data_IF_820263224705
#
_entry.id   IF_820263224705
#
_cell.length_a   1.000
_cell.length_b   1.000
_cell.length_c   1.000
_cell.angle_alpha   90.00
_cell.angle_beta   90.00
_cell.angle_gamma   90.00
#
_symmetry.space_group_name_H-M   'P 1'
#
loop_
_entity.id
_entity.type
_entity.pdbx_description
1 polymer ?
#
# COMPACT_ATOMS: atom_id res chain seq x y z
N UNK A 1 57.60 -76.13 22.73
CA UNK A 1 56.29 -75.59 22.45
C UNK A 1 56.15 -74.21 23.31
N UNK A 2 56.41 -73.14 22.54
CA UNK A 2 56.27 -71.97 23.14
C UNK A 2 55.16 -71.12 22.55
N UNK A 3 54.06 -71.05 22.83
CA UNK A 3 52.62 -70.39 22.34
C UNK A 3 53.06 -68.53 22.44
N UNK A 4 53.00 -68.26 20.73
CA UNK A 4 53.56 -66.95 20.57
C UNK A 4 52.02 -66.05 20.37
N UNK A 5 51.80 -65.24 21.36
CA UNK A 5 50.18 -64.13 21.81
C UNK A 5 50.68 -63.13 20.25
N UNK A 6 49.74 -62.40 19.67
CA UNK A 6 49.89 -61.58 18.84
C UNK A 6 49.04 -60.35 19.18
N UNK A 7 49.71 -59.52 19.94
CA UNK A 7 48.87 -58.23 20.40
C UNK A 7 48.36 -57.51 18.46
N UNK A 8 46.59 -57.98 18.82
CA UNK A 8 46.29 -56.40 17.86
C UNK A 8 46.46 -55.04 18.29
N UNK A 9 46.52 -54.24 17.62
CA UNK A 9 46.36 -52.96 18.06
C UNK A 9 45.66 -52.67 17.08
N UNK A 10 44.53 -51.86 18.06
CA UNK A 10 43.15 -51.21 17.28
C UNK A 10 43.68 -49.97 17.22
N UNK A 11 43.60 -49.17 15.90
CA UNK A 11 43.45 -48.01 15.72
C UNK A 11 42.06 -47.04 15.73
N UNK A 12 41.97 -46.40 16.14
CA UNK A 12 40.74 -45.41 16.14
C UNK A 12 40.83 -44.73 15.37
N UNK A 13 40.52 -44.44 14.48
CA UNK A 13 40.67 -43.61 13.55
C UNK A 13 39.95 -42.35 14.16
N UNK A 14 39.64 -40.80 14.48
CA UNK A 14 39.23 -39.69 15.16
C UNK A 14 38.30 -39.11 13.84
N UNK A 15 37.14 -39.48 13.21
CA UNK A 15 36.87 -38.34 12.07
C UNK A 15 37.05 -36.65 12.68
N UNK A 16 37.57 -36.10 12.83
CA UNK A 16 36.84 -34.46 13.04
C UNK A 16 36.31 -34.27 11.94
N UNK A 17 34.82 -33.74 12.15
CA UNK A 17 34.17 -33.07 11.20
C UNK A 17 34.17 -31.73 11.65
N UNK A 18 34.36 -30.99 10.22
CA UNK A 18 34.28 -29.63 10.55
C UNK A 18 33.27 -29.08 11.16
N UNK A 19 33.31 -28.31 12.38
CA UNK A 19 32.73 -26.89 12.60
C UNK A 19 32.04 -26.23 11.93
N UNK A 20 31.04 -25.95 11.18
CA UNK A 20 30.51 -24.79 10.10
C UNK A 20 29.90 -23.86 10.53
N UNK A 21 31.39 -22.81 11.15
CA UNK A 21 30.87 -21.78 11.93
C UNK A 21 29.91 -21.13 11.49
N UNK A 22 28.99 -21.11 10.85
CA UNK A 22 28.00 -20.05 9.97
C UNK A 22 28.62 -18.42 10.80
N UNK A 23 29.21 -17.77 9.85
CA UNK A 23 29.40 -16.55 9.99
C UNK A 23 28.25 -15.74 9.95
N UNK A 24 27.67 -15.10 10.75
CA UNK A 24 26.63 -14.18 10.78
C UNK A 24 26.61 -13.22 9.48
N UNK A 25 25.67 -13.35 8.92
CA UNK A 25 25.47 -12.12 8.08
C UNK A 25 25.51 -11.03 7.97
N UNK A 26 26.25 -10.40 8.00
CA UNK A 26 25.87 -8.79 7.87
C UNK A 26 25.14 -8.15 7.30
N UNK A 27 24.25 -7.32 7.81
CA UNK A 27 23.49 -6.88 7.49
C UNK A 27 23.82 -5.85 6.37
N UNK A 28 23.35 -5.39 5.36
CA UNK A 28 23.28 -4.87 4.36
C UNK A 28 23.66 -3.23 4.87
N UNK A 29 24.28 -2.47 4.49
CA UNK A 29 24.25 -1.00 4.62
C UNK A 29 22.80 -0.25 4.29
N UNK A 30 22.30 0.05 5.08
CA UNK A 30 21.00 0.86 4.65
C UNK A 30 21.33 1.85 3.38
N UNK A 31 20.31 2.07 2.80
CA UNK A 31 20.42 2.87 1.35
C UNK A 31 19.26 3.41 1.29
N UNK A 32 19.30 4.75 0.40
CA UNK A 32 18.53 5.82 0.64
C UNK A 32 17.00 5.47 -0.32
N UNK A 33 17.52 4.66 -1.37
CA UNK A 33 16.02 4.41 -2.04
C UNK A 33 16.12 2.68 -1.77
N UNK A 34 15.27 1.64 -0.70
CA UNK A 34 15.38 0.44 -0.75
C UNK A 34 14.72 -0.69 -1.87
N UNK A 35 14.47 0.44 -2.65
CA UNK A 35 13.86 -0.78 -4.15
C UNK A 35 15.08 -0.87 -5.26
N UNK A 36 15.96 0.35 -4.88
CA UNK A 36 17.45 0.30 -6.17
C UNK A 36 18.07 -0.87 -5.62
N UNK A 37 18.07 -1.94 -7.11
CA UNK A 37 19.25 -2.98 -7.29
C UNK A 37 18.95 -3.91 -6.38
N UNK A 38 16.97 -3.81 -6.31
CA UNK A 38 16.64 -5.01 -5.16
C UNK A 38 15.59 -5.43 -6.11
N UNK A 39 15.55 -7.18 -5.80
CA UNK A 39 14.48 -7.65 -6.41
C UNK A 39 13.59 -7.64 -5.41
N UNK A 40 12.01 -7.50 -6.08
CA UNK A 40 11.14 -7.90 -4.88
C UNK A 40 10.36 -9.04 -4.68
N UNK A 41 10.04 -8.94 -2.83
CA UNK A 41 9.27 -10.43 -2.88
C UNK A 41 8.43 -11.02 -3.82
N UNK A 42 8.34 -11.90 -4.43
CA UNK A 42 6.89 -12.30 -4.82
C UNK A 42 6.41 -13.40 -4.02
N UNK A 43 4.90 -12.74 -3.58
CA UNK A 43 3.75 -13.35 -2.80
C UNK A 43 3.43 -14.92 -3.51
N UNK A 44 4.06 -16.26 -2.46
CA UNK A 44 3.79 -17.10 -3.21
C UNK A 44 1.84 -17.51 -4.10
N UNK A 45 1.31 -17.03 -2.68
CA UNK A 45 -0.16 -17.09 -2.99
C UNK A 45 -1.00 -16.18 -3.85
N UNK A 46 -0.57 -15.30 -3.85
CA UNK A 46 -0.70 -14.02 -4.81
C UNK A 46 -0.08 -14.79 -6.67
N UNK A 47 1.31 -15.33 -6.41
CA UNK A 47 1.48 -15.69 -7.46
C UNK A 47 0.87 -17.37 -7.80
N UNK A 48 0.21 -18.14 -7.21
CA UNK A 48 -0.73 -19.25 -7.09
C UNK A 48 -2.33 -18.50 -7.90
N UNK A 49 -2.87 -17.53 -7.43
CA UNK A 49 -3.91 -17.09 -7.81
C UNK A 49 -3.85 -16.45 -9.46
N UNK A 50 -2.97 -15.82 -9.33
CA UNK A 50 -2.77 -14.64 -10.63
C UNK A 50 -2.01 -15.77 -11.50
N UNK A 51 -1.80 -16.63 -11.34
CA UNK A 51 -0.92 -17.44 -12.86
C UNK A 51 -2.02 -18.49 -13.10
N UNK A 52 -2.97 -18.96 -12.34
CA UNK A 52 -4.02 -20.06 -12.74
C UNK A 52 -5.06 -19.11 -13.48
N UNK A 53 -5.00 -17.63 -13.66
CA UNK A 53 -5.87 -17.08 -14.13
C UNK A 53 -5.66 -16.90 -16.06
N UNK A 54 -6.65 -16.80 -16.69
CA UNK A 54 -6.19 -17.20 -18.33
C UNK A 54 -5.58 -15.18 -18.31
N UNK A 55 -4.34 -15.38 -18.98
CA UNK A 55 -3.52 -14.01 -19.60
C UNK A 55 -2.45 -13.74 -17.92
N UNK A 56 -2.90 -14.43 -16.63
CA UNK A 56 -1.91 -13.67 -15.78
C UNK A 56 -0.66 -14.19 -15.48
N UNK A 57 -0.05 -15.32 -16.34
CA UNK A 57 0.96 -15.71 -15.94
C UNK A 57 2.11 -14.58 -16.47
N UNK A 58 2.33 -13.44 -17.17
CA UNK A 58 3.65 -12.66 -17.43
C UNK A 58 3.42 -11.13 -16.16
N UNK A 59 2.34 -11.47 -15.54
CA UNK A 59 2.26 -10.98 -14.14
C UNK A 59 2.58 -11.32 -13.03
N UNK A 60 2.26 -12.86 -12.64
CA UNK A 60 2.61 -13.29 -11.60
C UNK A 60 3.60 -13.19 -10.63
N UNK A 61 4.86 -13.18 -11.45
CA UNK A 61 6.19 -12.69 -10.73
C UNK A 61 6.28 -11.42 -10.64
N UNK A 62 5.14 -10.13 -10.23
CA UNK A 62 5.24 -8.97 -9.97
C UNK A 62 5.21 -9.03 -7.90
N UNK A 63 5.98 -8.00 -7.93
CA UNK A 63 6.27 -8.28 -6.39
C UNK A 63 4.61 -7.36 -5.68
N UNK A 64 4.17 -7.77 -4.88
CA UNK A 64 2.97 -6.85 -4.34
C UNK A 64 3.12 -6.85 -2.60
N UNK A 65 2.51 -5.87 -1.74
CA UNK A 65 2.36 -5.89 -0.63
C UNK A 65 1.56 -6.73 0.16
N UNK A 66 2.44 -7.05 1.29
CA UNK A 66 1.97 -7.95 2.26
C UNK A 66 0.57 -7.27 3.34
N UNK A 67 -0.01 -7.55 3.28
CA UNK A 67 -1.42 -6.60 3.83
C UNK A 67 -1.67 -6.92 5.33
N UNK A 68 -1.21 -6.38 6.21
CA UNK A 68 -1.38 -6.39 8.10
C UNK A 68 -2.43 -5.73 8.24
N UNK A 69 -3.77 -5.93 7.91
CA UNK A 69 -5.48 -5.43 7.86
C UNK A 69 -5.89 -5.57 9.48
N UNK A 70 -5.82 -6.74 9.91
CA UNK A 70 -6.10 -7.31 11.59
C UNK A 70 -4.97 -7.65 11.94
N UNK A 71 -5.37 -8.29 13.36
CA UNK A 71 -4.39 -8.85 14.68
C UNK A 71 -3.91 -10.21 13.94
N UNK A 72 -5.12 -11.18 13.41
CA UNK A 72 -4.89 -12.12 12.90
C UNK A 72 -3.94 -12.42 11.40
N UNK A 73 -3.65 -11.71 11.07
CA UNK A 73 -2.45 -11.54 9.92
C UNK A 73 -1.07 -11.71 10.26
N UNK A 74 -0.97 -11.39 11.53
CA UNK A 74 0.25 -11.00 12.26
C UNK A 74 1.09 -12.65 12.43
N UNK A 75 -0.04 -13.41 12.81
CA UNK A 75 0.28 -15.14 12.89
C UNK A 75 -0.27 -16.07 12.17
N UNK A 76 -1.09 -15.66 11.13
CA UNK A 76 -1.96 -15.91 9.99
C UNK A 76 -3.04 -16.78 10.36
N UNK A 77 -3.84 -17.73 9.44
CA UNK A 77 -5.04 -18.23 10.14
C UNK A 77 -4.57 -19.93 8.82
N UNK A 78 -5.97 -20.48 8.92
CA UNK A 78 -5.79 -22.00 8.13
C UNK A 78 -5.58 -21.66 6.75
N UNK A 79 -6.34 -20.51 6.06
CA UNK A 79 -6.38 -20.16 4.88
C UNK A 79 -5.39 -18.62 4.36
N UNK A 80 -4.91 -17.79 5.13
CA UNK A 80 -3.66 -16.76 4.86
C UNK A 80 -2.79 -16.96 5.37
N UNK A 81 -1.35 -16.90 5.06
CA UNK A 81 0.20 -17.03 5.80
C UNK A 81 0.11 -15.80 6.85
N UNK A 82 1.10 -16.00 7.69
CA UNK A 82 0.83 -14.85 8.64
C UNK A 82 2.58 -14.19 8.30
N UNK A 83 2.87 -12.94 9.01
CA UNK A 83 3.98 -12.13 8.19
C UNK A 83 5.42 -13.25 8.37
N UNK A 84 5.07 -14.16 9.59
CA UNK A 84 6.48 -14.57 9.32
C UNK A 84 6.71 -16.05 8.18
N UNK A 85 5.88 -16.25 7.98
CA UNK A 85 5.65 -16.94 6.58
C UNK A 85 5.95 -16.48 5.21
N UNK A 86 5.59 -14.95 5.38
CA UNK A 86 5.92 -14.23 4.28
C UNK A 86 7.30 -14.19 4.29
N UNK A 87 7.50 -13.41 5.81
CA UNK A 87 9.36 -13.07 5.49
C UNK A 87 10.51 -14.07 5.46
N UNK A 88 9.85 -15.82 6.09
CA UNK A 88 10.48 -17.13 5.38
C UNK A 88 11.20 -17.10 4.30
N UNK A 89 9.87 -16.93 3.62
CA UNK A 89 9.93 -16.89 1.93
C UNK A 89 10.55 -16.13 1.07
N UNK A 90 10.36 -14.43 1.93
CA UNK A 90 11.53 -13.55 1.56
C UNK A 90 12.82 -13.90 1.33
N UNK A 91 13.38 -14.61 2.74
CA UNK A 91 14.49 -14.79 2.97
C UNK A 91 15.25 -15.90 2.08
N UNK A 92 14.17 -16.97 2.00
CA UNK A 92 14.12 -18.48 0.72
C UNK A 92 14.31 -17.39 -0.70
N UNK A 93 13.83 -16.52 -0.71
CA UNK A 93 13.65 -15.82 -2.33
C UNK A 93 15.05 -15.37 -2.36
N UNK A 94 15.19 -14.62 -1.75
CA UNK A 94 16.73 -13.77 -1.21
C UNK A 94 18.21 -14.46 -1.49
N UNK A 95 18.11 -15.56 -1.03
CA UNK A 95 18.87 -16.71 -1.29
C UNK A 95 19.97 -16.27 -1.17
N UNK A 96 21.41 -16.15 -2.40
CA UNK A 96 22.44 -15.17 -2.33
C UNK A 96 22.76 -14.28 -3.45
N UNK A 97 21.58 -14.15 -3.75
CA UNK A 97 21.45 -13.43 -5.27
C UNK A 97 21.35 -11.64 -4.98
N UNK A 98 21.65 -11.68 -3.82
CA UNK A 98 21.69 -9.87 -3.63
C UNK A 98 20.52 -9.40 -2.70
N UNK A 99 20.24 -7.55 -2.63
CA UNK A 99 19.29 -7.38 -1.76
C UNK A 99 17.87 -8.03 -2.34
N UNK A 100 16.82 -8.02 -1.58
CA UNK A 100 14.99 -8.23 -1.49
C UNK A 100 14.64 -7.69 -0.81
N UNK A 101 13.37 -6.81 -1.45
CA UNK A 101 12.66 -6.23 -0.78
C UNK A 101 11.01 -6.47 -0.55
N UNK A 102 10.92 -6.41 0.39
CA UNK A 102 9.18 -7.07 0.96
C UNK A 102 8.47 -5.41 1.18
N UNK A 103 7.48 -5.85 0.35
CA UNK A 103 6.44 -4.49 1.29
C UNK A 103 5.70 -4.79 2.25
N UNK A 104 5.20 -4.38 3.40
CA UNK A 104 4.48 -4.98 4.51
C UNK A 104 3.20 -4.00 4.45
N UNK A 105 1.90 -3.78 4.69
CA UNK A 105 1.38 -2.59 5.14
C UNK A 105 0.73 -3.00 6.31
N UNK A 106 0.83 -1.91 7.06
CA UNK A 106 0.36 -2.07 8.53
C UNK A 106 -0.64 -1.24 8.52
N UNK A 107 -2.17 -1.61 8.43
CA UNK A 107 -3.66 -0.64 8.61
C UNK A 107 -4.78 -1.70 9.60
N UNK A 108 -4.30 -0.95 10.88
CA UNK A 108 -5.17 -1.55 11.83
C UNK A 108 -5.66 -0.40 13.13
N UNK A 109 -5.39 0.67 12.48
CA UNK A 109 -5.63 2.16 13.84
C UNK A 109 -6.76 1.80 14.00
N UNK A 110 -7.07 2.38 15.25
CA UNK A 110 -8.11 2.31 16.27
C UNK A 110 -9.45 3.33 15.40
N UNK A 111 -10.83 2.45 15.12
CA UNK A 111 -12.00 3.26 14.15
C UNK A 111 -11.20 3.48 13.09
N UNK A 112 -10.46 2.58 12.51
CA UNK A 112 -9.74 3.26 11.06
C UNK A 112 -11.28 3.17 10.22
N UNK A 113 -10.83 4.01 8.85
CA UNK A 113 -12.17 3.86 7.93
C UNK A 113 -13.18 4.61 8.58
N UNK A 114 -13.14 5.60 9.07
CA UNK A 114 -14.34 6.01 10.28
C UNK A 114 -15.31 6.63 9.21
N UNK A 115 -14.97 6.90 7.99
CA UNK A 115 -16.03 7.54 6.70
C UNK A 115 -16.80 6.22 6.15
N UNK A 116 -15.85 4.77 5.84
CA UNK A 116 -16.47 3.45 5.42
C UNK A 116 -17.35 2.78 6.47
N UNK A 117 -17.94 1.78 5.72
CA UNK A 117 -18.58 0.49 6.80
C UNK A 117 -17.78 -0.50 6.88
N UNK A 118 -16.72 -0.75 5.63
CA UNK A 118 -15.91 -1.69 5.65
C UNK A 118 -14.20 -1.53 6.27
N UNK A 119 -13.89 -2.73 6.51
CA UNK A 119 -12.54 -1.96 6.57
C UNK A 119 -12.33 -1.64 8.24
N UNK A 120 -13.26 -1.93 8.84
CA UNK A 120 -12.68 -0.75 10.34
C UNK A 120 -11.96 -1.34 11.22
N UNK A 121 -11.25 -2.52 11.04
CA UNK A 121 -10.19 -2.97 11.87
C UNK A 121 -10.84 -3.65 12.70
N UNK A 122 -9.82 -3.93 13.93
CA UNK A 122 -10.00 -4.96 15.05
C UNK A 122 -9.84 -4.11 16.38
N UNK A 123 -9.65 -2.66 15.98
CA UNK A 123 -9.67 -1.77 17.69
C UNK A 123 -10.66 -0.81 17.60
N UNK A 124 -11.08 -0.40 18.85
CA UNK A 124 -12.35 0.95 18.82
C UNK A 124 -11.70 1.68 19.94
N UNK A 125 -11.58 2.70 19.48
CA UNK A 125 -11.43 4.28 20.51
C UNK A 125 -12.28 3.57 22.04
N UNK A 126 -13.57 3.58 21.74
CA UNK A 126 -14.49 3.55 23.26
C UNK A 126 -13.91 1.88 23.67
N UNK A 127 -12.81 1.00 23.70
CA UNK A 127 -12.44 -0.14 23.79
C UNK A 127 -11.19 -0.44 24.19
N UNK A 128 -10.35 0.70 24.64
CA UNK A 128 -8.76 0.74 24.91
C UNK A 128 -8.13 0.45 23.39
N UNK A 129 -8.89 1.33 22.30
CA UNK A 129 -8.24 0.70 21.33
C UNK A 129 -6.50 1.13 21.07
N UNK A 130 -6.76 2.22 21.79
CA UNK A 130 -5.21 2.98 21.23
C UNK A 130 -3.90 2.16 21.87
N UNK A 131 -4.13 1.48 23.01
CA UNK A 131 -3.46 0.56 24.41
C UNK A 131 -3.16 -0.84 23.12
N UNK A 132 -4.39 -1.08 23.05
CA UNK A 132 -4.17 -2.55 22.02
C UNK A 132 -3.49 -2.44 20.83
N UNK A 133 -4.11 -1.44 20.22
CA UNK A 133 -3.20 -1.31 18.89
C UNK A 133 -1.57 -1.33 19.04
N UNK A 134 -0.92 -0.62 20.51
CA UNK A 134 0.07 -0.83 20.27
C UNK A 134 1.06 -1.83 20.77
N UNK A 135 0.20 -3.08 22.33
CA UNK A 135 0.43 -3.82 22.71
C UNK A 135 -0.15 -5.37 21.71
N UNK A 136 -1.05 -4.90 21.15
CA UNK A 136 -1.79 -6.38 20.28
C UNK A 136 -1.21 -6.46 18.71
N UNK A 137 -0.61 -5.46 18.36
CA UNK A 137 -0.50 -4.79 16.93
C UNK A 137 1.21 -4.43 16.51
N UNK A 138 1.52 -3.52 16.78
CA UNK A 138 2.65 -3.03 16.37
C UNK A 138 3.98 -3.32 17.50
N UNK A 139 3.59 -3.98 18.37
CA UNK A 139 4.69 -4.50 19.14
C UNK A 139 4.87 -5.77 18.65
N UNK A 140 4.23 -6.47 18.26
CA UNK A 140 4.22 -7.98 17.76
C UNK A 140 4.94 -7.96 16.62
N UNK A 141 4.32 -6.78 15.49
CA UNK A 141 4.90 -6.83 14.48
C UNK A 141 6.19 -6.60 14.47
N UNK A 142 6.68 -5.51 15.40
CA UNK A 142 7.91 -4.90 15.55
C UNK A 142 9.06 -6.58 16.03
N UNK A 143 8.54 -7.00 16.76
CA UNK A 143 9.22 -8.15 17.29
C UNK A 143 9.66 -9.10 16.08
N UNK A 144 9.09 -9.39 15.55
CA UNK A 144 8.86 -10.46 14.44
C UNK A 144 9.83 -9.46 13.45
N UNK A 145 9.95 -8.08 13.16
CA UNK A 145 10.96 -8.14 11.78
C UNK A 145 12.31 -7.03 12.49
N UNK A 146 12.41 -7.37 13.79
CA UNK A 146 13.71 -7.54 14.42
C UNK A 146 14.38 -8.43 14.78
N UNK A 147 13.60 -9.96 13.95
CA UNK A 147 14.63 -11.04 14.42
C UNK A 147 15.73 -10.97 13.62
N UNK A 148 16.84 -11.61 14.07
CA UNK A 148 18.18 -11.13 13.33
C UNK A 148 17.98 -12.56 12.04
N UNK A 149 17.03 -13.16 11.65
CA UNK A 149 16.89 -14.30 10.37
C UNK A 149 16.35 -13.08 9.28
N UNK A 150 16.10 -11.92 9.83
CA UNK A 150 15.41 -11.18 8.22
C UNK A 150 16.57 -10.21 7.83
N UNK A 151 17.22 -9.77 8.63
CA UNK A 151 18.28 -8.88 8.69
C UNK A 151 18.66 -8.19 7.30
N UNK A 152 18.90 -9.40 6.35
CA UNK A 152 19.24 -9.16 4.70
C UNK A 152 18.18 -9.07 4.06
N UNK A 153 17.21 -8.75 4.75
CA UNK A 153 15.81 -8.02 3.65
C UNK A 153 16.09 -6.62 3.47
N UNK A 154 15.00 -5.92 2.64
CA UNK A 154 14.98 -4.51 3.02
C UNK A 154 13.39 -4.61 3.08
N UNK A 155 13.03 -4.32 4.33
CA UNK A 155 11.85 -4.84 5.10
C UNK A 155 10.94 -3.00 4.47
N UNK A 156 10.42 -2.94 3.44
CA UNK A 156 9.77 -1.55 3.13
C UNK A 156 8.01 -1.71 4.22
N UNK A 157 8.02 -0.65 5.18
CA UNK A 157 6.90 -0.58 5.72
C UNK A 157 5.74 0.48 5.93
N UNK A 158 4.79 -0.09 4.68
CA UNK A 158 3.57 1.06 4.50
C UNK A 158 2.61 1.43 5.87
N UNK A 159 2.68 2.38 6.26
CA UNK A 159 2.21 2.58 7.66
C UNK A 159 0.31 3.47 7.16
N UNK A 160 -0.25 2.56 7.56
CA UNK A 160 -2.17 3.30 7.72
C UNK A 160 -2.06 3.87 6.58
N UNK A 161 -2.40 2.99 5.54
CA UNK A 161 -2.96 3.70 4.48
C UNK A 161 -4.78 4.24 4.97
N UNK A 162 -4.85 5.32 4.15
CA UNK A 162 -5.85 6.11 4.09
C UNK A 162 -6.63 6.89 5.48
N UNK A 163 -5.49 7.23 6.73
CA UNK A 163 -5.47 8.23 7.70
C UNK A 163 -5.92 9.13 7.56
N UNK A 164 -5.27 9.88 6.55
CA UNK A 164 -5.42 11.51 6.39
C UNK A 164 -6.92 11.98 6.04
N UNK A 165 -7.89 10.95 5.47
CA UNK A 165 -9.09 11.74 5.13
C UNK A 165 -10.18 11.68 6.26
N UNK A 166 -9.84 10.88 7.57
CA UNK A 166 -10.02 11.23 8.80
C UNK A 166 -10.13 12.17 9.01
N UNK A 167 -8.46 12.48 9.41
CA UNK A 167 -8.31 14.34 10.02
C UNK A 167 -8.60 15.57 9.12
N UNK A 168 -8.59 14.85 8.32
CA UNK A 168 -8.68 16.41 7.23
C UNK A 168 -10.24 16.77 6.93
N UNK A 169 -11.13 15.84 6.63
CA UNK A 169 -11.83 15.92 6.01
C UNK A 169 -13.10 16.48 7.38
N UNK A 170 -14.02 16.97 7.23
CA UNK A 170 -14.93 17.14 8.31
C UNK A 170 -15.56 16.38 8.71
N UNK A 171 -16.20 15.78 9.83
CA UNK A 171 -16.35 14.63 10.27
C UNK A 171 -17.67 14.51 9.54
N UNK A 172 -18.39 13.44 9.46
CA UNK A 172 -19.10 13.25 8.70
C UNK A 172 -20.30 12.28 9.19
N UNK A 173 -19.34 11.58 10.19
CA UNK A 173 -19.91 10.92 11.13
C UNK A 173 -19.43 10.59 12.60
N UNK A 174 -20.01 10.54 13.72
CA UNK A 174 -19.94 10.34 15.23
C UNK A 174 -18.41 9.50 15.10
N UNK A 175 -18.31 8.51 14.55
CA UNK A 175 -16.96 7.73 14.70
C UNK A 175 -15.92 8.98 14.60
N UNK A 176 -15.85 9.26 12.84
CA UNK A 176 -14.70 10.17 12.58
C UNK A 176 -14.46 11.45 13.89
N UNK A 177 -16.01 12.21 13.96
CA UNK A 177 -15.99 12.82 14.95
C UNK A 177 -15.13 12.54 16.41
N UNK A 178 -14.93 11.12 16.75
CA UNK A 178 -14.62 10.65 17.91
C UNK A 178 -12.81 10.64 17.67
N UNK A 179 -12.60 10.00 16.51
CA UNK A 179 -11.49 9.97 15.79
C UNK A 179 -10.41 11.08 15.82
N UNK A 180 -11.17 12.34 15.67
CA UNK A 180 -10.63 13.80 15.18
C UNK A 180 -10.48 14.23 16.76
N UNK A 181 -11.35 14.31 17.44
CA UNK A 181 -11.37 14.66 19.01
C UNK A 181 -10.24 14.19 19.67
N UNK A 182 -9.92 12.70 19.53
CA UNK A 182 -9.36 12.04 20.79
C UNK A 182 -7.48 12.07 20.41
N UNK A 183 -7.09 12.60 19.47
CA UNK A 183 -5.78 13.14 18.87
C UNK A 183 -5.47 11.26 19.03
N UNK A 184 -6.45 10.31 18.66
CA UNK A 184 -5.75 8.87 18.93
C UNK A 184 -4.51 8.76 17.29
N UNK A 185 -4.81 9.39 16.56
CA UNK A 185 -4.64 9.05 15.19
C UNK A 185 -3.08 9.30 15.33
N UNK A 186 -2.47 10.65 15.33
CA UNK A 186 -1.31 10.80 15.79
C UNK A 186 -0.40 10.40 16.93
N UNK A 187 -0.94 10.35 17.76
CA UNK A 187 -0.49 8.92 18.85
C UNK A 187 -0.43 7.66 18.38
N UNK A 188 -1.01 7.23 17.34
CA UNK A 188 -0.94 5.78 17.19
C UNK A 188 0.26 5.65 16.07
N UNK A 189 0.24 6.22 15.09
CA UNK A 189 0.98 6.61 13.86
C UNK A 189 2.33 7.31 14.61
N UNK A 190 2.69 8.03 15.41
CA UNK A 190 4.23 8.30 16.38
C UNK A 190 4.92 7.12 16.93
N UNK A 191 3.81 6.31 17.56
CA UNK A 191 4.18 4.88 18.16
C UNK A 191 4.88 4.14 17.03
N UNK A 192 3.63 3.74 16.33
CA UNK A 192 4.32 3.03 15.39
C UNK A 192 5.65 3.10 14.62
N UNK A 193 5.89 4.53 14.13
CA UNK A 193 6.54 4.88 13.06
C UNK A 193 8.22 4.85 14.21
N UNK A 194 7.82 5.15 15.79
CA UNK A 194 8.93 4.98 16.40
C UNK A 194 9.69 3.78 16.40
N UNK A 195 8.72 2.57 16.96
CA UNK A 195 8.90 1.19 16.62
C UNK A 195 9.37 0.71 15.33
N UNK A 196 8.83 1.10 14.21
CA UNK A 196 9.85 0.29 13.08
C UNK A 196 10.78 1.31 12.67
N UNK A 197 11.61 2.39 12.94
CA UNK A 197 12.54 3.01 12.42
C UNK A 197 13.52 2.69 13.22
N UNK A 198 13.44 2.19 14.85
CA UNK A 198 14.67 1.35 15.98
C UNK A 198 14.89 0.05 15.10
N UNK A 199 14.51 -0.64 13.82
CA UNK A 199 14.91 -1.57 13.05
C UNK A 199 15.80 -1.65 11.63
N UNK A 200 17.04 -1.78 12.18
CA UNK A 200 17.65 -1.01 10.51
C UNK A 200 17.72 -1.31 9.21
N UNK A 201 16.90 -2.32 9.05
CA UNK A 201 16.52 -3.11 7.59
C UNK A 201 14.81 -2.65 7.16
N UNK A 202 14.58 -2.12 8.73
CA UNK A 202 13.46 -1.68 8.42
C UNK A 202 13.13 0.12 7.47
N UNK A 203 12.32 0.32 6.31
CA UNK A 203 12.51 1.31 5.36
C UNK A 203 10.68 1.86 6.11
N UNK A 204 10.49 3.10 6.11
CA UNK A 204 9.25 3.55 7.01
C UNK A 204 8.23 4.30 5.82
N UNK A 205 7.17 4.15 5.18
CA UNK A 205 7.17 4.98 4.30
C UNK A 205 5.30 5.27 5.13
N UNK A 206 5.45 6.66 5.47
CA UNK A 206 3.76 7.01 5.61
C UNK A 206 2.84 6.70 4.50
N UNK A 207 1.78 6.76 4.94
CA UNK A 207 0.36 7.08 3.51
C UNK A 207 -0.11 8.53 3.41
N UNK A 208 0.15 8.99 2.61
CA UNK A 208 -0.29 10.98 1.72
C UNK A 208 -1.56 10.70 1.19
N UNK A 209 -2.66 9.67 1.28
CA UNK A 209 -3.60 9.72 0.40
C UNK A 209 -3.43 9.74 -0.99
N UNK A 210 -4.12 10.28 -2.05
CA UNK A 210 -4.12 10.45 -3.17
C UNK A 210 -4.51 12.06 -3.85
N UNK A 211 -4.22 12.44 -4.90
CA UNK A 211 -4.40 13.38 -5.42
C UNK A 211 -5.92 14.39 -4.93
N UNK A 212 -6.79 13.13 -5.35
CA UNK A 212 -8.36 13.34 -5.34
C UNK A 212 -8.40 14.09 -3.90
N UNK A 213 -8.18 13.52 -2.32
CA UNK A 213 -8.10 14.53 -1.07
C UNK A 213 -6.97 15.42 -0.95
N UNK A 214 -5.51 15.04 -0.66
CA UNK A 214 -4.91 16.09 -0.81
C UNK A 214 -4.43 16.73 -1.01
N UNK A 215 -4.52 16.39 -2.58
CA UNK A 215 -4.25 17.03 -4.04
C UNK A 215 -5.17 18.87 -3.82
N UNK A 216 -6.29 18.89 -3.19
CA UNK A 216 -7.34 20.04 -3.12
C UNK A 216 -6.51 21.44 -2.03
N UNK A 217 -6.51 22.86 -2.50
CA UNK A 217 -5.83 23.55 -2.05
C UNK A 217 -5.99 23.54 -0.13
N UNK A 218 -6.84 23.18 0.45
CA UNK A 218 -7.32 23.28 1.47
C UNK A 218 -6.50 22.51 2.49
N UNK A 219 -6.36 21.28 1.72
CA UNK A 219 -5.83 20.29 2.14
C UNK A 219 -4.26 19.83 2.10
N UNK A 220 -3.84 20.19 1.16
CA UNK A 220 -2.48 20.18 0.32
C UNK A 220 -1.43 20.92 1.67
N UNK A 221 -1.39 22.28 2.16
CA UNK A 221 -0.62 22.56 2.87
C UNK A 221 -1.04 21.95 4.79
N UNK A 222 -1.95 21.55 4.35
CA UNK A 222 -2.45 21.08 6.10
C UNK A 222 -2.09 19.73 6.26
N UNK A 223 -2.12 18.37 5.37
CA UNK A 223 -2.07 17.32 5.27
C UNK A 223 -0.10 17.64 5.43
N UNK A 224 0.74 17.96 4.62
CA UNK A 224 2.45 18.17 5.11
C UNK A 224 2.64 19.10 6.37
N UNK A 225 1.41 19.44 6.79
CA UNK A 225 2.06 20.14 8.40
C UNK A 225 1.20 19.12 8.94
N UNK A 226 0.36 18.54 9.05
CA UNK A 226 0.41 17.37 10.15
C UNK A 226 0.81 16.31 9.85
N UNK A 227 1.50 15.35 8.73
CA UNK A 227 2.18 14.56 8.34
C UNK A 227 3.81 15.26 9.49
N UNK A 228 4.31 16.13 9.42
CA UNK A 228 5.39 17.23 10.03
C UNK A 228 5.27 17.14 11.38
N UNK A 229 4.25 17.46 12.06
CA UNK A 229 4.03 17.13 13.14
C UNK A 229 3.52 15.93 14.24
N UNK A 230 3.41 14.68 13.16
CA UNK A 230 3.15 13.67 13.51
C UNK A 230 4.15 12.98 13.44
N UNK A 231 5.04 13.02 12.77
CA UNK A 231 6.78 12.00 12.63
C UNK A 231 7.69 13.02 13.70
N UNK A 232 7.32 14.42 14.45
CA UNK A 232 8.62 15.34 14.59
C UNK A 232 9.22 15.94 13.52
N UNK A 233 9.27 16.15 12.63
CA UNK A 233 10.20 16.87 11.54
C UNK A 233 9.90 18.37 11.51
N UNK A 234 8.72 19.16 12.19
CA UNK A 234 8.54 20.58 12.80
C UNK A 234 9.70 21.07 13.87
N UNK A 235 10.19 20.04 14.26
CA UNK A 235 11.36 20.58 15.09
C UNK A 235 12.62 20.68 14.63
N UNK A 236 13.33 20.98 13.66
CA UNK A 236 14.14 21.61 13.14
C UNK A 236 14.90 20.26 12.68
N UNK A 237 14.97 19.41 13.31
CA UNK A 237 16.30 18.07 12.24
C UNK A 237 15.30 17.24 11.76
N UNK A 238 15.59 16.53 10.93
CA UNK A 238 15.19 16.01 9.65
C UNK A 238 14.24 15.07 10.02
N UNK A 239 13.06 14.51 9.58
CA UNK A 239 12.42 13.47 10.34
C UNK A 239 12.99 12.72 9.42
N UNK A 240 13.70 11.06 10.10
CA UNK A 240 14.18 9.96 9.92
C UNK A 240 13.32 9.17 8.70
N UNK A 241 12.32 9.07 8.92
CA UNK A 241 11.26 8.24 7.81
C UNK A 241 11.31 8.34 6.36
N UNK A 242 11.96 7.33 5.55
CA UNK A 242 12.37 7.55 4.78
C UNK A 242 11.40 8.27 3.23
N UNK A 243 10.13 8.30 3.43
CA UNK A 243 8.99 8.68 2.21
C UNK A 243 7.45 8.43 2.61
N UNK A 244 7.33 8.57 1.68
CA UNK A 244 5.33 8.99 1.89
C UNK A 244 4.93 7.50 0.72
N UNK A 245 3.91 7.14 0.94
CA UNK A 245 3.33 6.59 -0.37
C UNK A 245 1.99 7.15 -0.56
N UNK A 246 1.32 7.04 -2.14
CA UNK A 246 0.05 7.62 -2.50
C UNK A 246 -0.54 6.47 -3.14
N UNK A 247 -2.15 6.52 -3.59
CA UNK A 247 -2.85 5.80 -4.32
C UNK A 247 -2.66 4.66 -3.71
N UNK A 248 -2.48 4.53 -2.59
CA UNK A 248 -2.52 3.08 -1.98
C UNK A 248 -3.86 2.40 -1.84
N UNK A 249 -3.97 1.17 -2.67
CA UNK A 249 -5.38 0.90 -2.87
C UNK A 249 -6.03 1.87 -3.65
N UNK A 250 -6.03 2.62 -4.57
CA UNK A 250 -6.41 3.49 -5.20
C UNK A 250 -6.79 3.10 -6.38
N UNK A 251 -7.23 4.23 -7.05
CA UNK A 251 -7.45 3.95 -8.62
C UNK A 251 -6.92 5.19 -9.50
N UNK A 252 -6.60 5.99 -8.74
CA UNK A 252 -6.17 7.27 -9.59
C UNK A 252 -5.27 7.31 -10.47
N UNK A 253 -5.54 7.92 -11.83
CA UNK A 253 -4.48 7.94 -12.92
C UNK A 253 -3.25 8.10 -12.41
N UNK A 254 -2.52 7.13 -13.17
CA UNK A 254 -0.98 7.57 -12.71
C UNK A 254 -0.33 8.99 -13.57
N UNK A 255 -0.90 9.20 -14.48
CA UNK A 255 -0.94 10.42 -15.66
C UNK A 255 -2.49 10.73 -16.21
N UNK A 256 -2.59 11.67 -16.73
CA UNK A 256 -3.41 12.24 -16.92
C UNK A 256 -3.09 13.14 -18.27
N UNK A 257 -2.57 12.52 -19.67
CA UNK A 257 -1.70 13.10 -20.59
C UNK A 257 -2.43 14.49 -21.58
N UNK A 258 -3.70 14.09 -21.52
CA UNK A 258 -4.59 14.77 -21.99
C UNK A 258 -5.29 16.13 -21.68
N UNK A 259 -4.88 16.55 -20.48
CA UNK A 259 -5.90 17.97 -19.55
C UNK A 259 -5.03 17.94 -18.09
N UNK A 260 -4.89 18.84 -18.03
CA UNK A 260 -4.32 19.43 -16.59
C UNK A 260 -5.12 20.46 -15.92
N UNK A 261 -5.11 21.25 -14.97
CA UNK A 261 -5.42 22.22 -14.14
C UNK A 261 -5.11 23.59 -14.47
N UNK A 262 -3.81 23.77 -15.94
CA UNK A 262 -3.40 24.55 -16.14
C UNK A 262 -3.74 25.38 -17.98
N UNK A 263 -4.54 24.91 -18.29
CA UNK A 263 -4.95 24.60 -19.73
C UNK A 263 -6.34 26.40 -19.64
N UNK A 264 -5.90 26.24 -20.85
CA UNK A 264 -6.95 27.45 -21.54
C UNK A 264 -8.15 27.67 -20.76
N UNK A 265 -8.79 26.43 -20.82
CA UNK A 265 -10.65 26.37 -20.62
C UNK A 265 -10.10 26.41 -19.02
N UNK A 266 -11.40 26.92 -18.50
CA UNK A 266 -11.41 26.32 -16.26
C UNK A 266 -11.74 25.17 -15.94
N UNK A 267 -10.75 24.36 -16.52
CA UNK A 267 -10.62 22.50 -15.86
C UNK A 267 -11.46 22.51 -14.31
N UNK A 268 -10.78 23.21 -14.05
CA UNK A 268 -10.83 23.13 -12.17
C UNK A 268 -11.99 23.36 -11.97
N UNK A 269 -13.04 23.81 -12.60
CA UNK A 269 -14.77 24.42 -12.82
C UNK A 269 -15.26 23.24 -13.24
N UNK A 270 -14.80 22.15 -13.37
CA UNK A 270 -15.44 20.81 -14.32
C UNK A 270 -15.80 19.98 -12.57
N UNK A 271 -16.70 19.29 -12.77
CA UNK A 271 -17.43 18.37 -11.57
C UNK A 271 -16.28 17.30 -11.58
N UNK A 272 -15.64 16.95 -12.66
CA UNK A 272 -14.42 16.17 -11.69
C UNK A 272 -13.42 16.57 -11.00
N UNK A 273 -12.57 17.70 -11.39
CA UNK A 273 -11.64 17.99 -10.97
C UNK A 273 -12.35 18.56 -9.34
N UNK A 274 -13.61 19.83 -9.52
CA UNK A 274 -13.94 19.82 -8.57
C UNK A 274 -13.01 20.96 -7.63
N UNK A 275 -12.27 22.20 -7.83
CA UNK A 275 -11.21 22.83 -7.64
C UNK A 275 -10.02 22.31 -7.31
N UNK A 276 -9.63 21.16 -7.61
CA UNK A 276 -8.34 20.48 -6.99
C UNK A 276 -7.76 21.21 -8.00
N UNK A 277 -5.95 21.00 -7.53
CA UNK A 277 -4.92 21.79 -8.48
C UNK A 277 -4.29 20.46 -9.01
N UNK A 278 -4.66 19.23 -8.51
CA UNK A 278 -4.02 17.99 -9.53
C UNK A 278 -4.88 17.14 -9.82
N UNK A 279 -4.30 16.66 -11.16
CA UNK A 279 -5.47 15.55 -11.66
C UNK A 279 -4.96 14.19 -11.71
N UNK A 280 -3.62 14.35 -11.70
CA UNK A 280 -2.77 12.92 -11.56
C UNK A 280 -2.07 12.43 -10.33
N UNK A 281 -1.64 11.26 -10.53
CA UNK A 281 -0.62 10.80 -9.08
C UNK A 281 0.41 11.21 -9.01
N UNK A 282 1.08 11.76 -10.69
CA UNK A 282 2.21 11.78 -10.36
C UNK A 282 3.04 12.95 -10.00
N UNK A 283 1.90 13.80 -10.79
CA UNK A 283 2.38 15.24 -10.54
C UNK A 283 2.05 15.85 -8.89
N UNK A 284 0.84 15.19 -8.60
CA UNK A 284 0.37 15.37 -7.28
C UNK A 284 1.64 15.14 -6.45
N UNK A 285 2.21 13.87 -6.54
CA UNK A 285 2.96 13.26 -5.24
C UNK A 285 4.11 14.04 -5.56
N UNK A 286 4.75 13.88 -7.01
CA UNK A 286 6.17 15.35 -6.79
C UNK A 286 5.86 16.77 -6.40
N UNK A 287 4.91 17.53 -6.37
CA UNK A 287 4.56 18.50 -6.18
C UNK A 287 4.47 18.77 -4.49
N UNK A 288 3.67 17.51 -4.18
CA UNK A 288 3.66 17.28 -2.65
C UNK A 288 4.90 16.83 -1.83
N UNK A 289 5.53 16.34 -2.22
CA UNK A 289 6.94 16.13 -1.97
C UNK A 289 7.60 17.30 -1.66
N UNK A 290 7.80 18.01 -2.26
CA UNK A 290 8.32 19.39 -2.37
C UNK A 290 7.74 20.41 -1.47
N UNK A 291 6.26 19.88 -0.92
CA UNK A 291 5.53 20.73 0.00
C UNK A 291 6.10 20.03 1.41
N UNK A 292 6.39 18.65 1.40
CA UNK A 292 6.82 17.84 2.54
C UNK A 292 7.86 18.58 3.03
N UNK A 293 8.93 18.38 1.79
CA UNK A 293 10.54 19.09 2.06
C UNK A 293 10.23 20.58 2.90
N UNK A 294 9.55 21.20 2.14
CA UNK A 294 9.06 23.13 2.83
C UNK A 294 8.72 22.58 4.50
N UNK A 295 7.72 21.28 4.73
CA UNK A 295 7.33 21.79 6.21
C UNK A 295 8.29 20.76 7.35
N UNK A 296 9.97 20.64 6.48
CA UNK A 296 10.89 20.33 7.68
C UNK A 296 11.01 18.74 7.46
N UNK A 297 10.79 18.02 6.46
CA UNK A 297 11.46 16.63 5.99
C UNK A 297 12.60 16.68 5.03
N UNK A 298 13.10 15.79 5.63
CA UNK A 298 14.81 15.62 4.30
C UNK A 298 14.56 15.68 2.79
N UNK A 299 15.32 16.27 2.38
CA UNK A 299 15.38 16.93 1.13
C UNK A 299 15.54 15.41 -0.02
N UNK A 300 16.36 14.22 0.81
CA UNK A 300 15.91 13.04 0.13
C UNK A 300 14.61 11.95 0.16
N UNK A 301 13.87 12.56 0.76
CA UNK A 301 12.56 11.44 1.01
C UNK A 301 12.15 11.69 -0.33
N UNK A 302 11.76 10.23 -0.35
CA UNK A 302 11.03 9.42 -1.73
C UNK A 302 9.21 9.41 -1.44
N UNK A 303 9.09 8.93 -2.26
CA UNK A 303 7.81 8.41 -2.79
C UNK A 303 7.63 7.86 -3.72
N UNK A 304 6.32 6.74 -3.05
CA UNK A 304 5.85 5.46 -3.98
C UNK A 304 4.65 5.70 -4.48
N UNK A 305 4.62 5.06 -5.19
CA UNK A 305 2.67 5.41 -6.20
C UNK A 305 2.34 4.08 -6.11
N UNK A 306 1.15 3.66 -5.54
CA UNK A 306 0.65 2.02 -6.17
C UNK A 306 0.29 2.63 -7.52
N UNK A 307 0.77 1.57 -8.02
CA UNK A 307 0.17 1.48 -9.58
C UNK A 307 -0.67 0.44 -10.21
N UNK A 308 -0.65 -0.20 -8.85
CA UNK A 308 -1.49 -1.53 -9.04
C UNK A 308 -2.67 -1.83 -9.67
N UNK A 309 -3.67 -1.10 -10.10
CA UNK A 309 -5.06 -0.64 -10.32
C UNK A 309 -5.99 0.37 -10.83
N UNK A 310 -4.74 1.06 -11.41
CA UNK A 310 -4.54 2.52 -12.15
C UNK A 310 -4.65 2.47 -13.63
N UNK A 311 -4.13 1.69 -14.18
CA UNK A 311 -3.98 1.76 -15.95
C UNK A 311 -4.85 2.19 -16.54
N UNK A 312 -6.38 1.86 -16.56
CA UNK A 312 -7.67 2.70 -17.37
C UNK A 312 -6.74 2.51 -18.60
N UNK A 313 -6.25 1.04 -19.19
CA UNK A 313 -6.36 0.97 -20.57
C UNK A 313 -7.82 0.44 -21.51
N UNK A 314 -8.73 0.51 -20.91
CA UNK A 314 -9.67 0.16 -22.13
C UNK A 314 -10.22 0.57 -23.19
N UNK A 315 -10.90 0.40 -23.97
CA UNK A 315 -11.72 0.70 -25.10
C UNK A 315 -11.94 2.08 -24.57
N UNK A 316 -12.26 2.82 -23.24
CA UNK A 316 -12.76 4.22 -23.25
C UNK A 316 -11.72 4.88 -22.90
N UNK A 317 -10.45 4.63 -23.11
CA UNK A 317 -9.10 5.48 -22.65
C UNK A 317 -9.27 6.66 -24.01
N UNK A 318 -8.51 7.42 -23.73
CA UNK A 318 -8.78 8.66 -25.13
C UNK A 318 -7.34 8.47 -25.10
N UNK A 319 -6.99 8.89 -26.52
CA UNK A 319 -6.00 8.83 -27.33
C UNK A 319 -5.80 10.46 -28.24
N UNK A 320 -6.49 11.44 -27.23
CA UNK A 320 -6.00 12.92 -27.47
C UNK A 320 -7.20 14.06 -27.20
N UNK A 321 -6.59 15.09 -27.03
CA UNK A 321 -7.08 16.08 -26.03
C UNK A 321 -8.43 16.39 -26.73
N UNK A 322 -9.77 16.40 -25.59
CA UNK A 322 -11.37 16.85 -26.81
C UNK A 322 -11.22 18.48 -27.39
N UNK A 323 -11.54 18.60 -27.71
CA UNK A 323 -12.14 19.78 -28.70
C UNK A 323 -13.23 20.53 -28.15
N UNK A 324 -13.91 19.80 -27.60
CA UNK A 324 -15.44 20.58 -27.24
C UNK A 324 -15.38 21.88 -25.98
N UNK A 325 -16.15 22.50 -26.27
CA UNK A 325 -16.09 23.91 -25.50
C UNK A 325 -16.44 24.01 -23.92
N UNK A 326 -17.74 22.71 -23.95
CA UNK A 326 -18.19 22.53 -22.58
C UNK A 326 -17.33 22.18 -21.57
N UNK A 327 -16.90 22.53 -20.40
CA UNK A 327 -15.91 22.18 -19.61
C UNK A 327 -15.99 20.70 -18.97
N UNK A 328 -17.17 20.41 -18.23
CA UNK A 328 -17.22 19.17 -17.94
C UNK A 328 -17.11 18.07 -19.22
N UNK A 329 -17.99 18.16 -20.28
CA UNK A 329 -17.81 17.19 -21.44
C UNK A 329 -16.13 17.15 -22.08
N UNK A 330 -15.22 18.51 -21.85
CA UNK A 330 -13.77 18.59 -22.44
C UNK A 330 -13.58 17.39 -21.25
N UNK A 331 -13.36 17.18 -19.93
CA UNK A 331 -12.62 16.62 -18.91
C UNK A 331 -13.18 15.15 -19.23
N UNK A 332 -14.55 15.09 -19.64
CA UNK A 332 -15.07 13.44 -19.62
C UNK A 332 -14.21 12.73 -20.80
N UNK A 333 -14.14 13.22 -21.92
CA UNK A 333 -13.52 12.98 -22.58
C UNK A 333 -12.01 12.87 -23.19
N UNK A 334 -11.50 13.83 -22.32
CA UNK A 334 -10.31 13.87 -22.08
C UNK A 334 -9.34 12.58 -20.91
N UNK A 335 -9.87 12.56 -19.41
CA UNK A 335 -9.75 12.17 -18.96
C UNK A 335 -9.38 10.82 -19.33
N UNK A 336 -8.19 9.63 -18.44
CA UNK A 336 -8.10 8.13 -18.26
C UNK A 336 -8.60 7.74 -17.53
N UNK A 337 -8.75 8.42 -16.11
CA UNK A 337 -9.62 7.58 -15.43
C UNK A 337 -10.92 8.09 -15.79
N UNK A 338 -11.65 6.25 -15.81
CA UNK A 338 -12.72 6.04 -15.80
C UNK A 338 -14.07 6.10 -14.78
N UNK A 339 -13.77 6.08 -13.70
CA UNK A 339 -14.51 6.46 -12.46
C UNK A 339 -15.74 7.81 -12.94
N UNK A 340 -16.59 7.21 -11.92
CA UNK A 340 -17.97 8.33 -12.05
C UNK A 340 -17.84 9.52 -10.95
N UNK A 341 -17.16 9.35 -10.23
CA UNK A 341 -16.53 9.95 -9.29
C UNK A 341 -15.21 9.98 -8.74
N UNK A 342 -14.11 11.31 -8.28
CA UNK A 342 -12.94 10.47 -7.98
C UNK A 342 -12.88 10.27 -6.83
N UNK A 343 -13.98 10.61 -5.69
CA UNK A 343 -13.79 9.62 -4.80
C UNK A 343 -14.47 8.11 -4.70
N UNK A 344 -14.74 7.86 -6.15
CA UNK A 344 -15.30 6.35 -5.85
C UNK A 344 -13.60 5.14 -5.73
N UNK A 345 -14.06 4.51 -4.79
CA UNK A 345 -12.99 3.57 -4.07
C UNK A 345 -13.03 1.80 -4.20
N UNK A 346 -14.10 1.44 -4.15
CA UNK A 346 -14.55 -0.21 -4.18
C UNK A 346 -15.06 -0.83 -5.64
N UNK A 347 -13.55 -1.51 -5.97
CA UNK A 347 -13.82 -2.35 -7.34
C UNK A 347 -14.14 -1.99 -7.84
N UNK A 348 -13.36 -0.94 -8.61
CA UNK A 348 -14.28 0.05 -9.91
C UNK A 348 -14.05 -0.39 -11.00
N UNK A 349 -15.33 -0.36 -11.74
CA UNK A 349 -15.34 -1.49 -13.15
C UNK A 349 -14.66 -0.39 -13.96
N UNK A 350 -13.55 -0.83 -15.47
CA UNK A 350 -12.96 -0.14 -15.88
C UNK A 350 -11.54 -0.22 -15.86
N UNK A 351 -11.54 -0.68 -14.49
CA UNK A 351 -9.70 -0.62 -13.70
C UNK A 351 -9.11 -1.07 -15.05
N UNK A 352 -7.25 -0.79 -15.12
CA UNK A 352 -6.65 -1.78 -15.55
C UNK A 352 -5.15 -1.91 -14.61
N UNK A 353 -4.67 -3.05 -14.84
CA UNK A 353 -3.37 -2.76 -14.40
C UNK A 353 -2.39 -1.49 -14.47
N UNK A 354 -1.96 -1.09 -13.85
CA UNK A 354 -1.04 0.29 -14.10
C UNK A 354 0.56 -0.15 -14.90
N UNK A 355 1.23 0.95 -14.29
CA UNK A 355 2.87 0.20 -14.37
C UNK A 355 3.46 -0.50 -13.51
N UNK A 356 3.84 -1.46 -14.01
CA UNK A 356 4.62 -2.30 -13.05
C UNK A 356 5.81 -1.84 -12.29
N UNK A 357 5.89 -2.95 -11.28
CA UNK A 357 6.93 -2.03 -9.86
C UNK A 357 8.19 -1.98 -10.69
N UNK A 358 8.75 -1.09 -10.63
CA UNK A 358 9.68 -0.13 -10.95
C UNK A 358 10.59 0.80 -9.77
N UNK A 359 12.18 0.46 -9.74
CA UNK A 359 12.32 1.74 -8.96
C UNK A 359 12.78 2.89 -9.83
N UNK A 360 12.67 4.07 -9.05
CA UNK A 360 13.27 5.35 -9.98
C UNK A 360 12.33 5.53 -11.01
N UNK A 361 11.33 5.60 -11.05
CA UNK A 361 10.86 5.81 -12.44
C UNK A 361 10.35 7.20 -12.97
N UNK A 362 10.76 7.95 -11.67
CA UNK A 362 10.42 9.51 -12.25
C UNK A 362 11.23 10.35 -11.19
N UNK A 363 11.85 11.76 -11.16
CA UNK A 363 12.51 12.62 -10.52
C UNK A 363 11.59 12.36 -9.31
N UNK A 364 12.03 12.21 -8.20
CA UNK A 364 11.83 11.81 -6.73
C UNK A 364 10.71 10.76 -5.86
N UNK A 365 10.48 10.16 -6.99
CA UNK A 365 9.70 9.05 -6.92
C UNK A 365 10.68 7.50 -6.92
N UNK A 366 10.26 6.93 -5.86
CA UNK A 366 11.32 5.99 -5.61
C UNK A 366 11.27 4.80 -6.13
N UNK A 367 9.61 4.60 -6.10
CA UNK A 367 9.03 3.43 -6.66
C UNK A 367 7.55 3.97 -7.24
N UNK A 368 7.35 3.22 -8.55
CA UNK A 368 5.76 2.38 -8.80
C UNK A 368 5.97 1.34 -8.43
N UNK A 369 5.30 1.14 -7.31
CA UNK A 369 4.77 -0.14 -6.86
C UNK A 369 3.55 -0.96 -6.86
N UNK A 370 2.58 -2.19 -6.64
CA UNK A 370 1.55 -2.90 -6.62
C UNK A 370 1.79 -3.25 -4.57
N UNK A 371 1.34 -2.00 -4.33
CA UNK A 371 1.09 -1.84 -2.89
C UNK A 371 -0.06 -3.18 -2.54
N UNK A 372 -1.07 -2.90 -3.37
CA UNK A 372 -2.50 -3.69 -3.43
C UNK A 372 -2.38 -4.32 -4.03
N UNK A 373 -2.56 -5.96 -3.81
CA UNK A 373 -2.71 -6.99 -4.28
C UNK A 373 -3.85 -7.07 -5.54
N UNK A 374 -3.24 -7.07 -7.01
CA UNK A 374 -4.56 -6.72 -7.89
C UNK A 374 -5.41 -8.19 -7.71
N UNK A 375 -6.57 -8.04 -8.27
CA UNK A 375 -7.60 -9.23 -7.84
C UNK A 375 -7.96 -9.28 -6.10
N UNK A 376 -7.60 -8.47 -5.34
CA UNK A 376 -7.87 -8.71 -3.64
C UNK A 376 -9.13 -7.80 -3.81
N UNK A 377 -10.08 -7.85 -3.41
CA UNK A 377 -11.38 -7.10 -3.60
C UNK A 377 -11.29 -6.08 -2.65
N UNK A 378 -11.82 -4.91 -2.58
CA UNK A 378 -12.34 -4.23 -1.51
C UNK A 378 -13.19 -4.55 -0.45
N UNK A 379 -13.88 -4.86 -0.99
CA UNK A 379 -15.77 -5.25 -0.15
C UNK A 379 -16.60 -6.12 -1.11
N UNK A 380 -17.37 -6.81 -0.30
CA UNK A 380 -18.15 -7.59 -0.75
C UNK A 380 -19.66 -6.61 -1.71
N UNK A 381 -19.97 -6.89 -2.79
CA UNK A 381 -21.00 -6.07 -3.96
C UNK A 381 -22.67 -6.60 -2.78
N UNK A 382 -22.58 -7.42 -1.79
CA UNK A 382 -24.13 -7.71 -1.71
C UNK A 382 -23.85 -7.38 0.17
N UNK A 383 -25.44 -7.11 0.47
CA UNK A 383 -25.05 -6.58 2.11
C UNK A 383 -25.06 -8.00 3.03
N UNK A 384 -23.93 -8.31 3.27
CA UNK A 384 -23.56 -9.59 4.25
C UNK A 384 -22.96 -9.20 5.36
N UNK A 385 -22.75 -9.52 6.40
CA UNK A 385 -21.84 -9.40 7.62
C UNK A 385 -20.84 -10.32 7.49
N UNK A 386 -19.76 -10.09 6.79
CA UNK A 386 -18.75 -11.64 7.39
C UNK A 386 -19.11 -12.10 8.82
N UNK A 387 -18.19 -13.39 8.61
CA UNK A 387 -17.94 -13.94 9.99
C UNK A 387 -16.88 -13.32 10.42
N UNK A 388 -16.20 -12.46 9.85
CA UNK A 388 -15.09 -11.47 11.16
C UNK A 388 -15.36 -10.10 11.56
N UNK A 389 -16.65 -10.27 11.24
CA UNK A 389 -17.64 -8.90 11.51
C UNK A 389 -17.65 -7.67 10.37
N UNK A 390 -16.81 -7.81 9.49
CA UNK A 390 -16.71 -6.67 8.14
C UNK A 390 -18.41 -6.59 7.48
N UNK A 391 -18.95 -5.62 8.05
CA UNK A 391 -20.01 -4.79 6.96
C UNK A 391 -19.87 -4.64 5.76
N UNK A 392 -20.89 -4.31 5.08
CA UNK A 392 -20.88 -4.01 3.50
C UNK A 392 -20.86 -3.04 3.53
N UNK A 393 -20.02 -1.84 2.40
CA UNK A 393 -20.47 -0.57 2.60
C UNK A 393 -21.09 -0.48 1.43
N UNK A 394 -22.18 0.46 1.03
CA UNK A 394 -22.93 0.78 -0.41
C UNK A 394 -21.51 1.39 -1.38
N UNK A 395 -20.86 1.62 -1.70
CA UNK A 395 -19.86 1.94 -2.06
C UNK A 395 -19.55 0.37 -3.25
N UNK A 396 -19.56 -0.69 -2.69
CA UNK A 396 -19.03 -1.80 -2.90
C UNK A 396 -20.57 -2.29 -3.83
N UNK A 397 -21.63 -1.61 -3.85
CA UNK A 397 -23.15 -2.13 -4.35
C UNK A 397 -23.00 -1.59 -5.76
N UNK A 398 -22.96 -2.43 -6.90
CA UNK A 398 -23.26 -1.86 -8.41
C UNK A 398 -23.97 -1.27 -8.25
N UNK A 399 -25.51 -1.22 -8.08
CA UNK A 399 -26.54 -0.29 -7.99
C UNK A 399 -26.69 0.55 -7.33
N UNK A 400 -25.25 1.37 -6.33
CA UNK A 400 -25.21 2.58 -5.27
C UNK A 400 -25.22 3.85 -6.20
N UNK A 401 -26.44 4.52 -6.23
CA UNK A 401 -26.22 5.97 -6.17
C UNK A 401 -25.87 6.81 -5.26
N UNK A 402 -24.92 8.02 -5.49
CA UNK A 402 -24.99 8.84 -4.26
C UNK A 402 -25.36 9.85 -4.03
N UNK A 403 -26.48 9.61 -3.32
CA UNK A 403 -27.84 10.41 -3.40
C UNK A 403 -27.08 12.26 -3.14
N UNK A 404 -26.48 12.17 -1.80
CA UNK A 404 -25.48 13.73 -1.81
C UNK A 404 -24.66 14.03 -2.93
N UNK A 405 -23.94 13.36 -4.03
CA UNK A 405 -23.53 13.81 -5.19
C UNK A 405 -24.30 13.60 -6.54
N UNK A 406 -25.66 14.08 -6.09
CA UNK A 406 -26.50 14.18 -7.61
C UNK A 406 -26.56 12.98 -8.19
N UNK A 407 -26.54 11.89 -7.62
CA UNK A 407 -26.97 10.42 -7.81
C UNK A 407 -25.93 9.66 -8.79
N UNK A 408 -24.95 10.28 -8.61
CA UNK A 408 -23.68 9.75 -9.51
C UNK A 408 -23.50 7.95 -9.06
N UNK A 409 -23.12 7.29 -9.77
CA UNK A 409 -23.51 5.38 -9.48
C UNK A 409 -21.69 5.52 -9.20
N UNK A 410 -21.54 4.33 -8.09
CA UNK A 410 -20.79 4.07 -7.25
C UNK A 410 -19.68 3.33 -8.16
N UNK A 411 -20.24 2.75 -9.22
CA UNK A 411 -19.42 1.87 -10.24
C UNK A 411 -18.50 0.88 -9.75
N UNK A 412 -18.91 0.22 -8.79
CA UNK A 412 -18.37 -1.25 -8.48
C UNK A 412 -18.79 -1.99 -9.28
N UNK A 413 -17.55 -3.37 -9.53
CA UNK A 413 -17.91 -4.07 -9.90
C UNK A 413 -19.20 -5.57 -9.34
N UNK A 414 -20.31 -6.31 -10.15
CA UNK A 414 -21.01 -7.40 -9.41
C UNK A 414 -19.70 -8.45 -8.60
N UNK A 415 -20.76 -9.38 -7.56
CA UNK A 415 -20.12 -10.31 -7.44
C UNK A 415 -18.71 -10.17 -6.44
N UNK A 416 -18.35 -9.00 -5.92
CA UNK A 416 -17.21 -9.54 -5.39
C UNK A 416 -17.66 -9.68 -3.73
N UNK A 417 -16.43 -10.68 -3.81
CA UNK A 417 -16.34 -11.24 -2.13
C UNK A 417 -16.16 -10.10 -1.18
N UNK A 418 -16.00 -10.70 -0.29
CA UNK A 418 -15.60 -9.91 1.01
C UNK A 418 -14.42 -9.47 1.00
N UNK A 419 -13.86 -7.75 1.39
CA UNK A 419 -12.48 -7.30 1.41
C UNK A 419 -11.67 -8.34 1.81
N UNK A 420 -10.29 -8.27 0.98
CA UNK A 420 -9.01 -9.20 1.68
C UNK A 420 -9.30 -10.56 0.69
N UNK A 421 -10.74 -11.04 0.14
CA UNK A 421 -10.41 -11.98 -0.64
C UNK A 421 -9.98 -11.97 -1.96
N UNK A 422 -9.85 -13.35 -3.31
CA UNK A 422 -9.43 -12.73 -4.31
C UNK A 422 -10.94 -12.99 -4.98
N UNK A 423 -10.65 -12.15 -5.91
CA UNK A 423 -11.46 -11.41 -6.85
C UNK A 423 -11.39 -11.74 -8.57
N UNK A 424 -12.15 -12.76 -8.58
CA UNK A 424 -11.43 -13.31 -10.33
C UNK A 424 -11.66 -12.58 -11.07
N UNK A 425 -12.82 -11.94 -11.11
CA UNK A 425 -13.70 -11.21 -12.34
C UNK A 425 -13.05 -9.85 -12.51
N UNK A 426 -12.98 -9.34 -11.00
CA UNK A 426 -11.59 -7.91 -11.08
C UNK A 426 -10.16 -7.82 -11.79
N UNK A 427 -9.67 -9.17 -11.38
CA UNK A 427 -8.57 -9.43 -11.97
C UNK A 427 -8.67 -9.85 -13.57
N UNK A 428 -9.46 -10.34 -13.87
CA UNK A 428 -9.29 -10.27 -15.66
C UNK A 428 -9.46 -9.43 -16.21
N UNK A 429 -10.51 -8.43 -15.26
CA UNK A 429 -10.37 -6.96 -15.74
C UNK A 429 -9.59 -6.21 -16.55
N UNK A 430 -8.49 -6.08 -14.78
CA UNK A 430 -7.28 -5.27 -14.65
C UNK A 430 -6.53 -6.18 -15.68
N UNK A 431 -6.16 -7.22 -16.08
CA UNK A 431 -5.39 -7.76 -17.53
C UNK A 431 -5.83 -7.05 -18.43
N UNK A 432 -6.72 -7.11 -19.01
CA UNK A 432 -7.57 -6.64 -19.88
C UNK A 432 -7.68 -5.16 -20.48
N UNK A 433 -7.76 -4.56 -19.28
CA UNK A 433 -7.71 -2.71 -19.16
C UNK A 433 -6.18 -2.61 -18.63
N UNK A 434 -5.42 -3.39 -18.87
CA UNK A 434 -3.66 -3.15 -18.36
C UNK A 434 -3.16 -2.08 -19.27
N UNK A 435 -2.72 -0.90 -18.48
CA UNK A 435 -1.89 0.02 -19.54
C UNK A 435 -0.42 0.72 -18.64
N UNK A 436 0.66 0.32 -19.05
CA UNK A 436 0.70 -0.33 -20.14
C UNK A 436 -0.17 -1.30 -20.81
N UNK A 437 0.19 -1.96 -22.03
CA UNK A 437 -0.49 -3.16 -22.20
C UNK A 437 0.52 -4.33 -21.87
N UNK A 438 0.11 -5.83 -21.65
CA UNK A 438 0.50 -6.70 -21.14
C UNK A 438 1.68 -7.03 -22.49
#
# INVERSE_FOLDING_TARGET
MRLGTRLMATIAAAILLPVLTSVPATADARVDNPYVAARGYVDPWWYAWARAQPGGAPVATSSTGVWLDRVSSIEGTASFPGLRAHLNQAVLQAGGSGPLTIQIVLNDLPDRNCTHLVSNGDFSLASDGLNRYRNEYVDPIAGILADPAYQRLRIVAIVEPDFLPGLLAPAITSRCAAVQASGAYPEALRYAVNRLLAIPNVYVYLDASHHGVVGHPDNFGRAAGLLASIVGAAGGAPSPVHGFTVNVAGYGALVEPYYNTHMGLPVKTSRWVAGNDYVDELSFAQAFRQRLIAAGFASDIGMVIDTSRNGWGGRRRPVHTSTVGDVNRFVDESRTDRRHSVGNWCNQAGAGLGERPRAIPASGIDAYAWIKPPGVSDGSSVNVTAPDGTRHDPMCDPAYLQVNNGNVPGGALPDAPAAGQWFEAQFQELLTNAYPPL
#
